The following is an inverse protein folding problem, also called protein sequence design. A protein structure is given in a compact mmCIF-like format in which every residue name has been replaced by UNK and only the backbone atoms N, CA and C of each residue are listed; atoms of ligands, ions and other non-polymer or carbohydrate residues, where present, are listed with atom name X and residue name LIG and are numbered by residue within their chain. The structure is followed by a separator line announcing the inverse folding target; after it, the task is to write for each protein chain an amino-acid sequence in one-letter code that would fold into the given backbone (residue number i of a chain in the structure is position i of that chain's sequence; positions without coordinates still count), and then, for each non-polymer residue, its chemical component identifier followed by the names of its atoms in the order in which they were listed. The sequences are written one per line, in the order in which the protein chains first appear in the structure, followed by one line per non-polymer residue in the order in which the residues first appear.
data_IF_330346980507
#
_entry.id   IF_330346980507
#
_cell.length_a   1.000
_cell.length_b   1.000
_cell.length_c   1.000
_cell.angle_alpha   90.00
_cell.angle_beta   90.00
_cell.angle_gamma   90.00
#
_symmetry.space_group_name_H-M   'P 1'
#
loop_
_entity.id
_entity.type
_entity.pdbx_description
1 polymer ?
#
# COMPACT_ATOMS: atom_id res chain seq x y z
N UNK A 1 -2.47 12.46 -0.96
CA UNK A 1 -3.21 11.20 -1.05
C UNK A 1 -2.65 10.48 -2.21
N UNK A 2 -1.81 9.59 -2.35
CA UNK A 2 -0.36 8.46 -3.18
C UNK A 2 -1.48 7.43 -4.00
N UNK A 3 -1.66 7.53 -4.96
CA UNK A 3 -2.41 6.22 -5.86
C UNK A 3 -1.14 5.08 -5.19
N UNK A 4 -1.35 3.74 -5.32
CA UNK A 4 -0.70 2.40 -5.13
C UNK A 4 0.71 2.34 -6.29
N UNK A 5 0.54 2.89 -7.58
CA UNK A 5 1.34 3.15 -8.58
C UNK A 5 2.57 4.17 -8.21
N UNK A 6 1.98 5.07 -7.45
CA UNK A 6 2.98 6.29 -6.68
C UNK A 6 3.75 5.95 -5.58
N UNK A 7 2.98 5.52 -5.32
CA UNK A 7 3.99 4.31 -3.90
C UNK A 7 5.16 3.14 -4.30
N UNK A 8 4.56 2.24 -5.23
CA UNK A 8 5.11 1.95 -6.10
C UNK A 8 6.49 2.33 -6.78
N UNK A 9 6.51 3.56 -7.11
CA UNK A 9 7.81 4.24 -7.71
C UNK A 9 8.57 5.35 -6.83
N UNK A 10 7.83 5.66 -5.45
CA UNK A 10 8.71 6.24 -4.65
C UNK A 10 9.14 4.99 -3.69
N UNK A 11 8.75 3.80 -3.64
CA UNK A 11 9.58 2.54 -2.96
C UNK A 11 10.43 2.41 -4.05
N UNK A 12 10.42 2.19 -5.28
CA UNK A 12 11.23 1.48 -6.46
C UNK A 12 10.42 -0.23 -6.42
N UNK A 13 9.55 -0.28 -5.63
CA UNK A 13 8.75 -1.42 -5.83
C UNK A 13 7.90 -1.74 -6.83
N UNK A 14 7.44 -3.24 -7.14
CA UNK A 14 6.03 -3.68 -8.02
C UNK A 14 5.09 -3.11 -7.38
N UNK A 15 3.88 -2.67 -8.03
CA UNK A 15 2.68 -2.66 -7.53
C UNK A 15 2.25 -3.45 -6.92
N UNK A 16 2.10 -4.90 -7.30
CA UNK A 16 2.05 -6.23 -6.38
C UNK A 16 2.14 -6.08 -4.70
N UNK A 17 3.69 -6.06 -4.70
CA UNK A 17 4.21 -5.66 -3.30
C UNK A 17 3.35 -4.34 -2.28
N UNK A 18 3.34 -3.47 -3.03
CA UNK A 18 2.46 -2.41 -2.69
C UNK A 18 0.88 -3.04 -1.70
N UNK A 19 0.11 -3.69 -3.12
CA UNK A 19 -1.42 -4.01 -2.57
C UNK A 19 -1.33 -5.54 -1.74
N UNK A 20 0.12 -6.11 -1.65
CA UNK A 20 0.61 -7.46 -0.72
C UNK A 20 0.88 -6.12 0.71
N UNK A 21 1.39 -5.23 0.91
CA UNK A 21 1.51 -5.20 1.97
C UNK A 21 0.57 -4.25 2.86
N UNK A 22 -0.49 -4.10 1.44
CA UNK A 22 -1.63 -3.19 1.87
C UNK A 22 -2.67 -4.24 2.64
N UNK A 23 -2.92 -5.88 2.11
CA UNK A 23 -3.62 -6.54 2.23
C UNK A 23 -2.94 -7.20 3.81
N UNK A 24 -1.63 -7.49 3.90
CA UNK A 24 -0.91 -8.01 5.15
C UNK A 24 -1.09 -6.89 6.52
N UNK A 25 -1.44 -5.85 6.37
CA UNK A 25 -1.58 -4.41 6.96
C UNK A 25 -0.49 -3.77 7.68
N UNK A 26 0.71 -3.62 6.45
CA UNK A 26 1.95 -3.17 6.69
C UNK A 26 2.05 -1.87 6.37
N UNK A 27 1.18 -1.63 5.70
CA UNK A 27 0.95 -0.15 5.06
C UNK A 27 -0.76 0.29 5.12
N UNK A 28 -0.68 1.15 5.89
CA UNK A 28 -1.99 1.90 5.50
C UNK A 28 -2.32 2.37 4.62
N UNK A 29 -3.89 2.22 3.80
CA UNK A 29 -4.38 2.38 2.55
C UNK A 29 -5.95 2.96 2.94
N UNK A 30 -6.52 3.79 2.16
CA UNK A 30 -7.99 4.00 1.89
C UNK A 30 -8.60 4.28 0.80
N UNK A 31 -9.66 3.25 0.87
CA UNK A 31 -10.23 2.63 0.01
C UNK A 31 -12.02 3.28 -0.41
N UNK A 32 -12.69 4.16 -1.37
CA UNK A 32 -13.39 4.92 -1.27
C UNK A 32 -13.60 5.73 0.26
N UNK A 33 -12.67 6.48 0.72
CA UNK A 33 -12.84 7.03 1.72
C UNK A 33 -13.60 6.03 3.18
N UNK A 34 -13.20 4.55 2.88
CA UNK A 34 -12.69 3.95 4.23
C UNK A 34 -11.22 3.36 4.52
N UNK A 35 -11.18 3.69 5.66
CA UNK A 35 -9.81 2.80 5.87
C UNK A 35 -9.73 1.21 5.73
N UNK A 36 -8.72 0.75 4.86
CA UNK A 36 -8.26 -0.50 4.49
C UNK A 36 -7.37 -0.47 6.13
N UNK A 37 -8.15 -1.52 6.83
CA UNK A 37 -7.26 -1.94 7.68
C UNK A 37 -6.92 -3.54 7.51
N UNK A 38 -5.26 -3.73 8.10
CA UNK A 38 -5.02 -4.92 7.85
C UNK A 38 -5.82 -6.23 7.85
N UNK A 39 -5.51 -7.02 6.89
CA UNK A 39 -6.51 -8.37 7.05
C UNK A 39 -7.72 -8.43 6.17
N UNK A 40 -8.47 -6.60 6.47
CA UNK A 40 -9.92 -6.80 6.13
C UNK A 40 -9.85 -7.47 4.59
N UNK A 41 -10.60 -8.41 4.21
CA UNK A 41 -10.66 -9.20 3.44
C UNK A 41 -11.20 -8.09 1.89
N UNK A 42 -10.55 -7.46 1.42
CA UNK A 42 -10.43 -6.74 0.18
C UNK A 42 -10.98 -7.46 -1.00
N UNK A 43 -12.19 -7.39 -1.10
CA UNK A 43 -13.20 -7.63 -3.05
C UNK A 43 -13.25 -6.18 -3.30
N UNK A 44 -12.74 -6.45 -4.40
CA UNK A 44 -13.00 -5.85 -5.55
C UNK A 44 -11.69 -4.52 -5.97
N UNK A 45 -11.90 -4.35 -7.02
CA UNK A 45 -10.73 -3.49 -7.88
C UNK A 45 -9.89 -2.43 -7.00
N UNK A 46 -8.23 -2.95 -7.71
CA UNK A 46 -7.74 -2.31 -6.96
C UNK A 46 -7.07 -0.70 -6.73
N UNK A 47 -8.27 -0.38 -8.04
CA UNK A 47 -7.96 1.32 -8.45
C UNK A 47 -8.46 2.62 -7.40
N UNK A 48 -9.18 2.50 -6.63
CA UNK A 48 -9.76 2.86 -5.75
C UNK A 48 -8.87 3.27 -4.69
N UNK A 49 -7.67 2.61 -4.21
CA UNK A 49 -6.74 2.67 -3.39
C UNK A 49 -5.96 3.80 -3.11
N UNK A 50 -6.03 4.17 -2.02
CA UNK A 50 -5.37 5.76 -2.00
C UNK A 50 -4.33 5.24 -0.84
N UNK A 51 -3.39 6.05 -0.79
CA UNK A 51 -2.13 5.97 0.83
C UNK A 51 -1.78 7.19 0.70
N UNK A 52 -2.27 7.50 2.02
CA UNK A 52 -1.67 8.52 2.99
C UNK A 52 -0.07 8.73 3.00
N UNK A 53 0.57 9.90 2.34
CA UNK A 53 1.72 10.31 2.41
C UNK A 53 2.17 10.11 4.00
N UNK A 54 1.73 10.19 5.04
CA UNK A 54 2.08 10.00 6.22
C UNK A 54 2.26 8.84 6.22
N UNK A 55 1.39 7.64 5.95
CA UNK A 55 1.41 5.99 6.05
C UNK A 55 2.55 5.85 5.40
N UNK A 56 3.17 6.84 4.28
CA UNK A 56 3.95 6.20 3.62
C UNK A 56 5.34 6.49 4.29
N UNK A 57 5.80 7.99 4.73
CA UNK A 57 6.39 8.28 5.61
C UNK A 57 6.76 7.55 6.92
N UNK A 58 6.04 7.22 7.37
CA UNK A 58 5.70 6.10 8.99
C UNK A 58 6.41 4.33 8.12
N UNK A 59 5.73 4.03 7.20
CA UNK A 59 6.20 2.79 6.84
C UNK A 59 7.59 2.64 6.49
N UNK A 60 7.99 1.59 7.31
CA UNK A 60 9.21 1.03 6.54
C UNK A 60 9.13 -0.20 6.04
N UNK A 61 9.91 0.12 4.46
CA UNK A 61 9.79 -1.26 4.35
C UNK A 61 10.20 -2.72 4.38
N UNK A 62 9.85 -3.84 4.56
CA UNK A 62 10.84 -5.08 5.69
C UNK A 62 11.98 -5.10 4.65
N UNK A 63 13.43 -5.48 5.14
CA UNK A 63 14.55 -6.05 4.37
C UNK A 63 14.25 -6.48 3.17
N UNK A 64 13.21 -7.53 2.70
CA UNK A 64 13.23 -8.83 1.97
C UNK A 64 12.64 -7.32 0.45
N UNK A 65 12.28 -6.05 0.54
CA UNK A 65 11.78 -5.42 -0.51
C UNK A 65 13.24 -4.77 -1.75
N UNK A 66 14.62 -4.99 -1.27
CA UNK A 66 15.07 -4.70 -1.78
C UNK A 66 16.35 -5.62 -2.73
N UNK A 67 15.90 -7.11 -3.04
CA UNK A 67 16.36 -7.75 -3.47
C UNK A 67 15.47 -8.31 -4.56
N UNK A 68 15.10 -7.33 -5.41
CA UNK A 68 14.16 -7.60 -6.55
C UNK A 68 14.76 -6.44 -7.83
#
# INVERSE_FOLDING_TARGET
MLRVKEVATRLKVHPATVYRWIKDGHLEAVRYGKPQVAGAVTRGPGGAIRVPESALAAFTPPPEAEAA
#
